data_IF_638372789507
#
_entry.id   IF_638372789507
#
_cell.length_a   1.000
_cell.length_b   1.000
_cell.length_c   1.000
_cell.angle_alpha   90.00
_cell.angle_beta   90.00
_cell.angle_gamma   90.00
#
_symmetry.space_group_name_H-M   'P 1'
#
loop_
_entity.id
_entity.type
_entity.pdbx_description
1 polymer ?
#
# COMPACT_ATOMS: atom_id res chain seq x y z
N UNK A 1 61.12 -19.05 -26.52
CA UNK A 1 60.72 -19.88 -27.36
C UNK A 1 60.60 -21.02 -28.53
N UNK A 2 60.29 -21.76 -28.81
CA UNK A 2 60.24 -22.83 -29.50
C UNK A 2 60.57 -22.21 -31.06
N UNK A 3 62.06 -22.49 -31.99
CA UNK A 3 62.33 -21.94 -33.15
C UNK A 3 61.09 -22.09 -34.14
N UNK A 4 60.48 -23.10 -34.08
CA UNK A 4 59.16 -23.46 -35.09
C UNK A 4 57.85 -23.80 -34.04
N UNK A 5 56.42 -23.48 -34.58
CA UNK A 5 55.58 -24.17 -34.16
C UNK A 5 55.64 -25.35 -35.04
N UNK A 6 54.96 -26.68 -34.15
CA UNK A 6 54.52 -28.03 -34.90
C UNK A 6 53.29 -27.27 -34.96
N UNK A 7 52.79 -28.17 -36.26
CA UNK A 7 51.34 -27.96 -36.36
C UNK A 7 50.72 -29.37 -36.60
N UNK A 8 49.92 -30.34 -35.76
CA UNK A 8 49.67 -31.64 -35.91
C UNK A 8 47.86 -31.46 -36.98
N UNK A 9 47.57 -32.57 -37.55
CA UNK A 9 46.58 -33.04 -38.25
C UNK A 9 44.87 -33.07 -37.12
N UNK A 10 44.35 -32.83 -37.34
CA UNK A 10 43.08 -33.03 -36.45
C UNK A 10 41.71 -33.33 -37.23
N UNK A 11 41.51 -34.52 -37.33
CA UNK A 11 40.29 -35.20 -38.02
C UNK A 11 39.20 -34.27 -37.67
N UNK A 12 38.03 -34.77 -38.51
CA UNK A 12 36.95 -33.88 -39.14
C UNK A 12 36.24 -33.95 -38.57
N UNK A 13 35.74 -32.71 -38.14
CA UNK A 13 34.40 -32.71 -36.72
C UNK A 13 35.08 -33.64 -35.69
N UNK A 14 36.08 -34.10 -35.27
CA UNK A 14 36.18 -34.28 -33.70
C UNK A 14 37.33 -33.44 -33.24
N UNK A 15 37.06 -33.19 -31.58
CA UNK A 15 38.53 -33.22 -31.18
C UNK A 15 39.52 -34.15 -30.87
N UNK A 16 40.10 -34.58 -32.12
CA UNK A 16 40.95 -35.88 -32.14
C UNK A 16 41.68 -35.91 -32.49
N UNK A 17 43.03 -36.25 -32.87
CA UNK A 17 44.14 -36.23 -34.19
C UNK A 17 43.52 -37.11 -35.48
N UNK A 18 43.92 -36.58 -36.08
CA UNK A 18 43.58 -37.74 -37.38
C UNK A 18 44.73 -38.75 -36.96
N UNK A 19 44.50 -40.18 -37.88
CA UNK A 19 45.09 -41.10 -37.54
C UNK A 19 46.34 -40.83 -38.47
N UNK A 20 46.15 -40.62 -39.55
CA UNK A 20 47.28 -40.18 -40.43
C UNK A 20 47.91 -39.11 -40.05
N UNK A 21 47.99 -38.55 -38.98
CA UNK A 21 48.71 -36.99 -38.67
C UNK A 21 50.02 -37.49 -38.47
N UNK A 22 50.72 -36.84 -38.66
CA UNK A 22 52.31 -37.16 -38.08
C UNK A 22 52.73 -37.08 -36.54
N UNK A 23 52.61 -37.63 -35.60
CA UNK A 23 53.32 -37.07 -34.27
C UNK A 23 54.21 -36.43 -34.02
N UNK A 24 54.54 -35.40 -33.29
CA UNK A 24 55.96 -34.63 -33.56
C UNK A 24 57.12 -35.22 -32.40
N UNK A 25 57.01 -36.43 -32.16
CA UNK A 25 57.65 -37.42 -32.16
C UNK A 25 57.27 -39.02 -32.02
N UNK A 26 57.66 -39.82 -32.43
CA UNK A 26 57.54 -41.45 -32.40
C UNK A 26 56.73 -42.30 -31.84
N UNK A 27 56.38 -41.46 -30.41
CA UNK A 27 55.67 -42.10 -29.52
C UNK A 27 54.06 -41.51 -29.20
N UNK A 28 53.35 -42.29 -29.00
CA UNK A 28 51.72 -41.66 -28.85
C UNK A 28 51.89 -41.23 -27.37
N UNK A 29 52.89 -41.52 -26.43
CA UNK A 29 52.42 -40.97 -24.99
C UNK A 29 53.29 -39.50 -25.59
N UNK A 30 53.43 -38.28 -26.25
CA UNK A 30 54.10 -37.33 -26.51
C UNK A 30 53.80 -36.35 -27.44
N UNK A 31 51.74 -36.27 -26.92
CA UNK A 31 51.28 -35.33 -27.07
C UNK A 31 51.47 -33.66 -27.22
N UNK A 32 52.36 -33.75 -26.29
CA UNK A 32 53.22 -31.92 -25.88
C UNK A 32 54.50 -31.94 -26.91
N UNK A 33 54.98 -32.90 -28.40
CA UNK A 33 55.85 -32.40 -29.39
C UNK A 33 55.34 -31.71 -30.06
N UNK A 34 53.66 -31.83 -30.77
CA UNK A 34 52.69 -31.13 -31.21
C UNK A 34 52.09 -29.83 -30.67
N UNK A 35 52.49 -28.25 -30.97
CA UNK A 35 52.03 -27.14 -30.19
C UNK A 35 50.82 -26.90 -30.55
N UNK A 36 50.20 -26.48 -31.88
CA UNK A 36 48.52 -27.18 -32.04
C UNK A 36 48.20 -28.00 -33.23
N UNK A 37 47.25 -28.08 -33.23
CA UNK A 37 46.09 -28.60 -34.41
C UNK A 37 45.68 -28.17 -34.84
N UNK A 38 45.21 -28.03 -36.27
CA UNK A 38 44.40 -27.56 -37.42
C UNK A 38 44.26 -28.39 -38.12
N UNK A 39 42.98 -28.52 -38.95
CA UNK A 39 42.33 -29.12 -39.67
C UNK A 39 43.44 -30.12 -40.49
N UNK A 40 42.79 -31.50 -41.04
CA UNK A 40 43.81 -32.57 -41.42
C UNK A 40 43.16 -32.61 -42.99
N UNK A 41 42.29 -32.11 -43.13
CA UNK A 41 41.94 -32.05 -45.24
C UNK A 41 40.94 -30.57 -44.97
N UNK A 42 41.10 -30.63 -46.41
CA UNK A 42 40.50 -29.46 -47.33
C UNK A 42 40.03 -29.43 -48.64
N UNK A 43 38.68 -29.17 -48.94
CA UNK A 43 38.16 -29.51 -50.08
C UNK A 43 39.23 -28.58 -51.66
N UNK A 44 39.56 -29.10 -52.35
CA UNK A 44 40.85 -28.82 -53.02
C UNK A 44 39.95 -28.63 -54.71
N UNK A 45 40.81 -27.46 -55.12
CA UNK A 45 40.52 -27.88 -56.89
C UNK A 45 41.22 -27.91 -57.63
N UNK A 46 41.33 -29.22 -58.71
CA UNK A 46 42.47 -29.33 -59.91
C UNK A 46 43.44 -29.66 -58.85
N UNK A 47 43.15 -31.28 -58.78
CA UNK A 47 44.72 -32.13 -58.26
C UNK A 47 45.54 -32.18 -59.64
N UNK A 48 46.85 -31.48 -59.95
CA UNK A 48 47.59 -31.61 -60.90
C UNK A 48 47.68 -33.49 -60.85
N UNK A 49 47.21 -33.87 -62.23
CA UNK A 49 47.36 -35.32 -62.43
C UNK A 49 49.00 -35.85 -61.40
N UNK A 50 48.64 -37.33 -60.75
CA UNK A 50 49.78 -37.66 -60.06
C UNK A 50 49.89 -38.77 -61.28
N UNK A 51 51.44 -37.81 -61.79
CA UNK A 51 51.96 -38.48 -62.77
C UNK A 51 52.41 -37.99 -63.98
N UNK A 52 52.24 -36.44 -63.71
CA UNK A 52 52.77 -35.56 -64.87
C UNK A 52 51.86 -35.38 -65.98
N UNK A 53 50.78 -35.89 -66.42
CA UNK A 53 49.60 -35.85 -67.57
C UNK A 53 48.85 -34.62 -67.15
N UNK A 54 48.60 -33.68 -67.61
CA UNK A 54 47.45 -32.77 -67.83
C UNK A 54 45.80 -33.81 -67.84
N UNK A 55 45.75 -33.64 -66.88
CA UNK A 55 43.75 -34.03 -66.75
C UNK A 55 43.17 -32.79 -67.32
N UNK A 56 42.30 -33.08 -67.65
CA UNK A 56 41.00 -31.93 -68.05
C UNK A 56 40.58 -31.33 -67.17
N UNK A 57 40.36 -29.93 -66.84
CA UNK A 57 39.74 -29.30 -65.53
C UNK A 57 38.64 -30.07 -65.37
N UNK A 58 38.98 -30.78 -64.36
CA UNK A 58 37.50 -31.27 -63.47
C UNK A 58 36.66 -29.67 -62.29
N UNK A 59 35.53 -29.72 -62.59
CA UNK A 59 34.78 -28.85 -61.64
C UNK A 59 34.24 -29.50 -60.64
N UNK A 60 34.68 -30.46 -60.05
CA UNK A 60 34.78 -31.04 -59.18
C UNK A 60 35.99 -30.75 -57.68
N UNK A 61 35.20 -30.55 -56.36
CA UNK A 61 36.06 -30.41 -55.71
C UNK A 61 36.75 -31.78 -55.30
N UNK A 62 37.86 -31.74 -54.88
CA UNK A 62 38.58 -33.12 -54.08
C UNK A 62 38.46 -32.83 -52.98
N UNK A 63 38.76 -33.93 -51.77
CA UNK A 63 38.77 -33.79 -50.60
C UNK A 63 40.15 -34.48 -50.16
N UNK A 64 41.15 -33.28 -49.77
CA UNK A 64 42.57 -34.06 -49.83
C UNK A 64 42.84 -33.75 -48.32
N UNK A 65 43.70 -34.60 -47.50
CA UNK A 65 44.28 -34.42 -46.72
C UNK A 65 45.71 -34.88 -46.12
N UNK A 66 46.22 -34.53 -45.61
CA UNK A 66 47.84 -34.29 -44.91
C UNK A 66 48.19 -33.15 -43.97
N UNK A 67 48.79 -33.68 -43.12
CA UNK A 67 49.71 -32.96 -42.17
C UNK A 67 50.08 -31.58 -42.90
N UNK A 68 50.69 -31.73 -43.76
CA UNK A 68 51.01 -30.90 -44.93
C UNK A 68 49.76 -29.14 -45.18
N UNK A 69 48.28 -30.08 -45.21
CA UNK A 69 47.30 -28.79 -45.28
C UNK A 69 46.97 -28.53 -43.96
N UNK A 70 47.82 -28.85 -43.11
CA UNK A 70 47.50 -28.64 -41.19
C UNK A 70 48.01 -26.81 -41.37
N UNK A 71 49.50 -27.41 -41.20
CA UNK A 71 50.08 -26.27 -41.62
C UNK A 71 49.64 -24.73 -41.78
N UNK A 72 49.51 -24.29 -43.70
CA UNK A 72 49.34 -23.33 -44.26
C UNK A 72 47.67 -23.04 -43.60
N UNK A 73 46.89 -24.14 -42.83
CA UNK A 73 45.71 -23.23 -41.91
C UNK A 73 46.37 -22.51 -40.69
N UNK A 74 46.96 -23.23 -40.07
CA UNK A 74 47.20 -22.51 -38.49
C UNK A 74 48.32 -21.30 -38.97
N UNK A 75 48.96 -20.90 -40.28
CA UNK A 75 49.47 -20.10 -40.77
C UNK A 75 48.58 -18.92 -41.21
N UNK A 76 47.58 -19.51 -41.59
CA UNK A 76 46.38 -18.19 -42.24
C UNK A 76 45.28 -17.53 -40.99
N UNK A 77 45.41 -18.24 -39.80
CA UNK A 77 45.08 -17.67 -38.90
C UNK A 77 45.69 -16.59 -38.11
N UNK A 78 47.50 -17.08 -38.20
CA UNK A 78 48.68 -16.51 -38.31
C UNK A 78 47.96 -14.80 -38.84
N UNK A 79 47.98 -15.13 -40.17
CA UNK A 79 47.83 -13.92 -40.79
C UNK A 79 46.41 -13.10 -40.69
N UNK A 80 45.67 -13.52 -40.16
CA UNK A 80 44.59 -13.13 -39.54
C UNK A 80 44.74 -12.58 -38.48
N UNK A 81 45.30 -12.73 -37.46
CA UNK A 81 45.74 -11.69 -35.97
C UNK A 81 46.36 -11.33 -36.35
N UNK A 82 47.60 -11.14 -37.45
CA UNK A 82 48.58 -10.17 -38.29
C UNK A 82 47.81 -9.01 -38.52
N UNK A 83 46.55 -8.88 -39.89
CA UNK A 83 45.89 -8.12 -40.26
C UNK A 83 45.23 -7.35 -39.42
N UNK A 84 44.86 -8.67 -38.38
CA UNK A 84 43.76 -7.60 -37.27
C UNK A 84 44.66 -6.51 -36.38
N UNK A 85 45.87 -6.82 -35.92
CA UNK A 85 46.93 -5.87 -35.34
C UNK A 85 48.14 -5.83 -36.15
N UNK A 86 48.65 -5.43 -36.61
CA UNK A 86 49.25 -5.02 -37.34
C UNK A 86 50.93 -4.57 -36.46
N UNK A 87 50.98 -4.34 -35.53
CA UNK A 87 51.43 -4.11 -34.30
C UNK A 87 52.63 -5.56 -33.48
N UNK A 88 51.84 -6.07 -33.97
CA UNK A 88 52.06 -7.63 -32.60
C UNK A 88 53.53 -8.38 -33.69
N UNK A 89 53.90 -8.13 -32.66
CA UNK A 89 55.41 -9.37 -32.99
C UNK A 89 55.11 -10.95 -33.06
N UNK A 90 56.10 -11.83 -33.79
CA UNK A 90 55.85 -13.07 -34.12
C UNK A 90 55.44 -13.76 -32.43
N UNK A 91 56.00 -13.44 -31.62
CA UNK A 91 55.85 -14.07 -30.24
C UNK A 91 54.59 -13.72 -29.42
N UNK A 92 54.34 -12.81 -29.60
CA UNK A 92 52.49 -12.42 -29.56
C UNK A 92 51.87 -12.68 -30.15
N UNK A 93 51.55 -13.02 -31.57
CA UNK A 93 51.11 -13.45 -32.34
C UNK A 93 50.69 -15.70 -32.00
N UNK A 94 52.03 -15.61 -32.01
CA UNK A 94 51.89 -17.37 -30.90
C UNK A 94 51.00 -17.12 -29.75
N UNK A 95 51.10 -16.33 -28.71
CA UNK A 95 50.54 -16.57 -27.62
C UNK A 95 49.21 -16.26 -28.02
N UNK A 96 48.92 -15.03 -28.91
CA UNK A 96 47.30 -15.14 -29.07
C UNK A 96 46.41 -16.27 -29.84
N UNK A 97 47.55 -17.04 -30.42
CA UNK A 97 47.34 -18.63 -30.98
C UNK A 97 46.76 -19.84 -30.09
N UNK A 98 47.82 -19.37 -29.04
CA UNK A 98 48.21 -20.76 -28.40
C UNK A 98 46.77 -20.28 -27.16
N UNK A 99 46.53 -19.21 -26.54
CA UNK A 99 45.49 -19.17 -25.34
C UNK A 99 44.45 -19.13 -25.45
N UNK A 100 43.84 -18.49 -26.92
CA UNK A 100 42.80 -18.83 -27.46
C UNK A 100 42.26 -19.95 -28.05
N UNK A 101 43.45 -21.06 -28.28
CA UNK A 101 43.22 -21.86 -28.48
C UNK A 101 41.87 -23.07 -28.14
N UNK A 102 40.98 -23.69 -28.66
CA UNK A 102 40.42 -24.95 -28.42
C UNK A 102 41.45 -25.65 -27.22
N UNK A 103 41.18 -25.89 -25.87
CA UNK A 103 41.53 -26.74 -25.24
C UNK A 103 40.87 -27.93 -24.86
N UNK A 104 41.59 -29.20 -24.03
CA UNK A 104 40.68 -30.78 -24.06
C UNK A 104 39.47 -30.03 -22.80
N UNK A 105 38.83 -30.32 -23.54
CA UNK A 105 37.19 -30.58 -22.71
C UNK A 105 37.05 -32.12 -22.65
N UNK A 106 36.30 -32.44 -21.62
CA UNK A 106 36.23 -33.72 -21.15
C UNK A 106 35.99 -35.15 -22.06
N UNK A 107 36.25 -35.01 -23.33
CA UNK A 107 35.97 -35.96 -24.36
C UNK A 107 37.28 -35.66 -25.31
N UNK A 108 38.16 -34.65 -25.30
CA UNK A 108 39.38 -34.19 -26.16
C UNK A 108 40.41 -34.90 -25.84
N UNK A 109 41.14 -35.11 -26.89
CA UNK A 109 42.45 -36.28 -27.15
C UNK A 109 43.84 -35.51 -27.59
N UNK A 110 43.44 -34.39 -28.36
CA UNK A 110 45.29 -33.18 -28.45
C UNK A 110 44.94 -32.37 -27.05
N UNK A 111 45.83 -31.91 -27.28
CA UNK A 111 46.15 -30.76 -26.02
C UNK A 111 45.67 -29.53 -26.30
N UNK A 112 45.90 -28.99 -27.62
CA UNK A 112 44.95 -27.84 -28.16
C UNK A 112 44.44 -27.68 -29.82
N UNK A 113 43.80 -27.41 -30.38
CA UNK A 113 43.49 -26.82 -31.63
C UNK A 113 42.98 -24.99 -32.08
N UNK A 114 43.56 -24.91 -33.50
CA UNK A 114 43.06 -23.65 -33.89
C UNK A 114 41.38 -23.23 -33.53
N UNK A 115 41.70 -22.16 -32.74
CA UNK A 115 40.32 -21.16 -32.91
C UNK A 115 40.27 -20.15 -33.38
N UNK A 116 40.20 -19.60 -34.78
CA UNK A 116 40.61 -18.60 -35.42
C UNK A 116 39.58 -17.50 -35.60
N UNK A 117 38.67 -17.70 -35.00
CA UNK A 117 37.29 -16.75 -34.33
C UNK A 117 37.93 -15.97 -33.04
N UNK A 118 38.18 -16.94 -31.89
CA UNK A 118 38.24 -16.18 -30.82
C UNK A 118 40.20 -15.41 -30.84
N UNK A 119 40.58 -16.11 -31.86
CA UNK A 119 42.13 -15.39 -32.29
C UNK A 119 42.53 -14.29 -33.01
N UNK A 120 41.15 -14.06 -33.41
CA UNK A 120 41.01 -12.79 -34.52
C UNK A 120 40.31 -11.81 -33.79
N UNK A 121 39.37 -11.97 -32.86
CA UNK A 121 38.62 -11.42 -32.13
C UNK A 121 39.61 -10.96 -30.79
N UNK A 122 40.71 -11.67 -30.07
CA UNK A 122 41.64 -11.38 -29.16
C UNK A 122 42.50 -10.51 -29.93
N UNK A 123 42.93 -10.88 -31.54
CA UNK A 123 43.87 -10.01 -32.15
C UNK A 123 43.69 -8.20 -32.25
N UNK A 124 42.09 -8.33 -32.33
CA UNK A 124 41.21 -7.06 -32.51
C UNK A 124 41.32 -6.07 -31.46
N UNK A 125 42.35 -6.99 -29.98
CA UNK A 125 41.72 -6.20 -29.17
C UNK A 125 40.93 -7.05 -28.21
N UNK A 126 40.58 -7.85 -27.98
CA UNK A 126 39.59 -8.78 -26.76
C UNK A 126 39.95 -9.02 -25.75
N UNK A 127 39.82 -8.48 -25.22
CA UNK A 127 39.43 -8.34 -23.72
C UNK A 127 38.52 -7.20 -23.28
N UNK A 128 37.76 -7.63 -24.41
CA UNK A 128 36.62 -6.10 -23.99
C UNK A 128 35.04 -6.78 -22.86
N UNK A 129 35.17 -6.18 -22.14
CA UNK A 129 34.04 -6.09 -20.94
C UNK A 129 33.01 -6.81 -21.43
N UNK A 130 31.90 -7.78 -21.07
CA UNK A 130 30.55 -7.72 -21.64
C UNK A 130 29.55 -6.94 -20.57
N UNK A 131 28.39 -6.71 -21.32
CA UNK A 131 27.23 -6.01 -19.79
C UNK A 131 26.11 -6.55 -20.89
N UNK A 132 25.46 -6.98 -19.87
CA UNK A 132 23.97 -6.86 -20.27
C UNK A 132 22.38 -7.04 -19.02
N UNK A 133 22.20 -6.12 -19.21
CA UNK A 133 20.92 -5.76 -17.72
C UNK A 133 20.08 -7.08 -17.93
N UNK A 134 20.45 -7.83 -16.95
CA UNK A 134 19.23 -9.11 -16.08
C UNK A 134 18.27 -8.26 -15.62
N UNK A 135 18.62 -7.52 -15.16
CA UNK A 135 17.21 -6.68 -14.06
C UNK A 135 17.64 -5.16 -13.95
N UNK A 136 16.26 -4.07 -14.27
CA UNK A 136 14.93 -4.21 -14.77
C UNK A 136 15.07 -4.88 -16.11
N UNK A 137 14.21 -5.71 -16.39
CA UNK A 137 13.53 -6.00 -17.68
C UNK A 137 12.69 -4.75 -18.54
N UNK A 138 13.71 -4.29 -19.95
CA UNK A 138 13.16 -3.15 -20.40
C UNK A 138 11.09 -3.25 -20.83
N UNK A 139 11.13 -2.25 -20.76
CA UNK A 139 9.34 -1.96 -21.27
C UNK A 139 8.45 -2.39 -19.34
N UNK A 140 9.46 -2.46 -18.45
CA UNK A 140 8.86 -2.75 -17.13
C UNK A 140 8.26 -1.54 -16.23
N UNK A 141 6.99 -1.39 -16.01
CA UNK A 141 6.50 -0.32 -14.68
C UNK A 141 6.90 -0.55 -14.25
N UNK A 142 6.81 0.14 -13.09
CA UNK A 142 7.64 0.68 -11.61
C UNK A 142 6.65 1.85 -11.12
N UNK A 143 6.53 1.46 -9.54
CA UNK A 143 5.53 2.55 -8.63
C UNK A 143 6.65 3.52 -8.53
N UNK A 144 6.14 4.66 -8.15
CA UNK A 144 7.11 5.83 -8.26
C UNK A 144 7.34 5.52 -6.20
N UNK A 145 8.67 5.46 -5.92
CA UNK A 145 8.88 5.10 -4.31
C UNK A 145 9.34 3.96 -4.87
N UNK A 146 9.47 2.87 -5.63
CA UNK A 146 9.28 1.68 -5.02
C UNK A 146 11.12 1.47 -5.90
N UNK A 147 11.65 0.30 -4.87
CA UNK A 147 13.01 -0.14 -4.84
C UNK A 147 13.31 -1.61 -6.12
N UNK A 148 13.57 -0.63 -7.52
CA UNK A 148 14.37 -1.16 -8.32
C UNK A 148 15.26 -2.19 -8.65
N UNK A 149 15.51 -3.26 -8.53
CA UNK A 149 16.32 -4.37 -9.11
C UNK A 149 17.44 -3.53 -9.88
N UNK A 150 18.68 -3.95 -9.58
CA UNK A 150 19.75 -3.67 -10.92
C UNK A 150 20.66 -4.49 -11.18
N UNK A 151 20.55 -5.67 -11.92
CA UNK A 151 21.55 -6.97 -12.17
C UNK A 151 22.13 -6.39 -13.59
N UNK A 152 22.91 -6.65 -14.05
CA UNK A 152 24.12 -6.53 -15.26
C UNK A 152 25.05 -7.68 -14.88
N UNK A 153 24.73 -8.37 -16.16
CA UNK A 153 25.86 -9.67 -16.16
C UNK A 153 26.76 -9.12 -17.09
N UNK A 154 28.19 -8.53 -16.47
CA UNK A 154 29.34 -8.54 -16.81
C UNK A 154 30.17 -9.70 -16.91
N UNK A 155 31.50 -10.17 -18.05
CA UNK A 155 32.25 -10.59 -18.19
C UNK A 155 32.93 -10.08 -18.59
N UNK A 156 34.79 -10.58 -18.35
CA UNK A 156 35.98 -9.95 -18.30
C UNK A 156 37.28 -11.02 -18.90
N UNK A 157 37.09 -11.52 -20.25
CA UNK A 157 38.24 -12.22 -20.55
C UNK A 157 39.58 -12.52 -19.81
N UNK A 158 39.93 -11.44 -19.43
CA UNK A 158 41.15 -11.00 -18.97
C UNK A 158 41.02 -11.15 -17.33
N UNK A 159 40.16 -11.51 -16.58
CA UNK A 159 39.63 -11.56 -15.18
C UNK A 159 39.01 -9.57 -14.67
N UNK A 160 37.99 -10.30 -13.51
CA UNK A 160 36.87 -9.11 -13.27
C UNK A 160 37.46 -8.09 -12.22
N UNK A 161 38.83 -8.41 -11.59
CA UNK A 161 39.39 -7.48 -10.79
C UNK A 161 39.94 -6.03 -11.33
N UNK A 162 39.59 -5.63 -12.35
CA UNK A 162 39.87 -4.62 -12.90
C UNK A 162 38.46 -3.75 -13.50
N UNK A 163 37.46 -4.77 -13.07
CA UNK A 163 36.40 -3.84 -13.81
C UNK A 163 35.55 -3.03 -12.93
N UNK A 164 35.16 -1.75 -13.57
CA UNK A 164 34.20 -0.86 -12.82
C UNK A 164 33.22 -1.30 -13.36
N UNK A 165 31.63 -1.00 -12.64
CA UNK A 165 31.01 -0.88 -13.25
C UNK A 165 29.75 0.42 -12.85
N UNK A 166 29.13 0.93 -13.88
CA UNK A 166 28.71 2.11 -12.90
C UNK A 166 26.89 1.96 -13.43
N UNK A 167 26.07 2.78 -12.92
CA UNK A 167 24.58 2.73 -13.22
C UNK A 167 24.09 4.04 -13.55
N UNK A 168 23.72 4.53 -14.82
CA UNK A 168 22.91 6.06 -15.29
C UNK A 168 21.30 5.68 -15.42
N UNK A 169 20.84 6.52 -15.24
CA UNK A 169 19.29 7.53 -15.96
C UNK A 169 19.54 8.43 -16.82
N UNK A 170 19.49 8.69 -18.11
CA UNK A 170 18.85 9.81 -18.80
C UNK A 170 18.45 10.77 -17.57
N UNK A 171 17.44 10.69 -17.34
CA UNK A 171 16.92 11.83 -16.34
C UNK A 171 17.81 12.07 -14.84
N UNK A 172 17.99 10.71 -14.17
CA UNK A 172 18.23 11.19 -12.88
C UNK A 172 20.00 10.86 -12.51
N UNK A 173 20.68 11.01 -13.84
CA UNK A 173 22.01 10.90 -13.61
C UNK A 173 22.86 9.57 -12.89
N UNK A 174 23.71 9.29 -12.12
CA UNK A 174 23.77 8.25 -11.24
C UNK A 174 22.96 7.81 -10.33
N UNK A 175 23.09 6.73 -10.30
CA UNK A 175 21.65 5.98 -9.89
C UNK A 175 21.65 4.44 -9.16
N UNK A 176 23.23 4.57 -8.87
CA UNK A 176 23.57 3.12 -8.47
C UNK A 176 24.91 3.05 -7.94
N UNK A 177 25.31 2.02 -7.14
CA UNK A 177 26.78 1.67 -6.64
C UNK A 177 27.81 1.56 -7.73
N UNK A 178 28.83 1.18 -7.74
CA UNK A 178 29.89 0.34 -8.23
C UNK A 178 29.98 -0.94 -8.14
N UNK A 179 28.86 -1.71 -8.99
CA UNK A 179 28.44 -2.92 -8.66
C UNK A 179 27.88 -3.55 -9.88
N UNK A 180 27.93 -5.25 -10.15
CA UNK A 180 27.06 -5.42 -11.27
C UNK A 180 25.58 -6.04 -10.13
N UNK A 181 25.43 -6.20 -9.60
CA UNK A 181 24.51 -6.47 -8.15
C UNK A 181 23.79 -4.87 -7.40
N UNK A 182 22.57 -4.40 -7.33
CA UNK A 182 22.41 -3.02 -6.13
C UNK A 182 20.79 -2.72 -6.60
N UNK A 183 20.43 -1.77 -6.34
CA UNK A 183 18.72 -1.25 -6.30
C UNK A 183 19.15 0.30 -6.33
N UNK A 184 18.21 0.72 -6.78
CA UNK A 184 18.01 2.00 -6.82
C UNK A 184 16.33 1.88 -6.24
N UNK A 185 16.34 3.39 -5.15
CA UNK A 185 14.90 3.37 -4.39
C UNK A 185 14.60 4.48 -4.64
N UNK A 186 14.81 5.17 -5.52
CA UNK A 186 14.34 6.50 -6.05
C UNK A 186 14.72 6.64 -7.51
N UNK A 187 13.64 6.75 -8.52
CA UNK A 187 13.62 6.86 -9.91
C UNK A 187 12.91 8.59 -9.59
N UNK A 188 12.61 9.94 -10.58
CA UNK A 188 11.83 10.74 -10.89
C UNK A 188 10.73 10.12 -11.42
N UNK A 189 9.53 10.12 -11.22
CA UNK A 189 8.72 9.89 -12.65
C UNK A 189 9.08 10.36 -14.00
N UNK A 190 8.70 9.28 -14.83
CA UNK A 190 9.27 9.56 -16.15
C UNK A 190 9.44 7.84 -16.93
N UNK A 191 9.70 8.17 -18.45
CA UNK A 191 10.30 6.98 -19.05
C UNK A 191 11.82 7.46 -18.93
N UNK A 192 12.70 5.97 -18.10
CA UNK A 192 13.92 6.35 -18.23
C UNK A 192 14.81 5.49 -18.96
N UNK A 193 16.08 5.90 -19.47
CA UNK A 193 16.82 5.35 -20.43
C UNK A 193 17.86 4.29 -19.01
N UNK A 194 17.46 3.51 -18.57
CA UNK A 194 18.61 2.77 -17.59
C UNK A 194 19.81 2.15 -18.28
N UNK A 195 20.89 2.35 -18.13
CA UNK A 195 22.32 2.22 -18.58
C UNK A 195 23.34 1.70 -17.49
N UNK A 196 23.57 0.18 -18.02
CA UNK A 196 24.91 -0.36 -17.33
C UNK A 196 25.60 0.11 -18.42
N UNK A 197 27.15 0.19 -17.34
CA UNK A 197 28.23 0.64 -18.00
C UNK A 197 29.67 -0.17 -17.34
N UNK A 198 30.12 -0.83 -17.90
CA UNK A 198 31.25 -1.53 -17.13
C UNK A 198 32.73 -1.07 -18.29
N UNK A 199 33.27 -0.84 -17.59
CA UNK A 199 34.67 -0.56 -18.17
C UNK A 199 36.03 -1.30 -17.36
N UNK A 200 36.87 -1.27 -18.13
CA UNK A 200 38.32 -2.37 -17.77
C UNK A 200 39.47 -1.22 -17.65
N UNK A 201 39.51 0.13 -17.77
CA UNK A 201 40.27 0.78 -17.76
C UNK A 201 40.92 1.08 -19.19
N UNK A 202 40.73 0.58 -20.37
CA UNK A 202 40.83 0.58 -21.55
C UNK A 202 39.54 0.59 -22.81
N UNK A 203 38.90 -0.29 -22.28
CA UNK A 203 37.81 -0.38 -23.33
C UNK A 203 36.40 -0.13 -22.36
N UNK A 204 35.31 0.82 -22.70
CA UNK A 204 34.12 0.45 -22.13
C UNK A 204 32.86 0.44 -22.66
N UNK A 205 31.89 -0.51 -22.25
CA UNK A 205 30.51 -1.17 -22.70
C UNK A 205 29.49 -0.65 -22.10
N UNK A 206 28.56 -0.91 -22.54
CA UNK A 206 26.98 -0.47 -22.17
C UNK A 206 26.07 -1.49 -22.91
N UNK A 207 25.28 -1.81 -21.45
CA UNK A 207 24.02 -1.89 -22.13
C UNK A 207 22.33 -0.91 -21.44
N UNK A 208 21.51 -1.08 -22.05
CA UNK A 208 20.21 -0.06 -22.57
C UNK A 208 18.91 -0.87 -22.28
N UNK A 209 18.24 -0.32 -20.72
CA UNK A 209 16.66 -0.65 -21.12
C UNK A 209 16.08 0.57 -21.39
N UNK A 210 14.83 0.82 -21.61
CA UNK A 210 14.11 1.71 -21.20
C UNK A 210 13.01 1.21 -20.38
N UNK A 211 12.71 1.78 -19.02
CA UNK A 211 11.75 1.42 -18.12
C UNK A 211 10.97 2.97 -17.86
N UNK A 212 9.20 2.19 -16.88
CA UNK A 212 8.97 3.85 -17.08
C UNK A 212 8.55 4.07 -15.12
N UNK A 213 8.52 4.63 -14.67
CA UNK A 213 7.92 4.87 -13.71
C UNK A 213 6.98 6.04 -13.14
N UNK A 214 5.82 5.46 -12.90
CA UNK A 214 4.85 6.77 -12.64
C UNK A 214 3.53 6.30 -11.14
N UNK A 215 3.43 7.43 -11.03
CA UNK A 215 2.43 7.09 -9.72
C UNK A 215 1.21 6.81 -9.97
N UNK A 216 0.72 5.88 -8.99
CA UNK A 216 -0.27 5.32 -8.63
C UNK A 216 -1.34 6.15 -8.05
N UNK A 217 -2.74 5.90 -8.36
CA UNK A 217 -3.85 6.61 -7.50
C UNK A 217 -3.77 6.52 -6.17
N UNK A 218 -4.34 6.79 -5.29
CA UNK A 218 -4.41 6.67 -3.93
C UNK A 218 -5.55 5.61 -3.81
N UNK A 219 -5.89 4.89 -2.75
CA UNK A 219 -7.01 4.07 -2.43
C UNK A 219 -7.81 4.96 -1.15
N UNK A 220 -9.70 4.97 -1.65
CA UNK A 220 -10.44 5.22 -0.36
C UNK A 220 -11.33 4.93 -0.31
N UNK A 221 -12.15 3.92 0.91
CA UNK A 221 -13.12 3.49 1.04
C UNK A 221 -13.74 4.18 2.28
N UNK A 222 -14.77 4.28 2.30
CA UNK A 222 -15.73 5.24 3.32
C UNK A 222 -16.38 3.57 4.10
N UNK A 223 -16.19 3.65 5.80
CA UNK A 223 -15.80 2.75 6.59
C UNK A 223 -16.96 3.26 7.59
N UNK A 224 -17.33 3.94 7.72
CA UNK A 224 -18.42 4.58 8.39
C UNK A 224 -19.16 6.27 7.49
N UNK A 225 -20.29 6.11 7.76
CA UNK A 225 -21.04 5.38 8.33
C UNK A 225 -21.65 3.80 7.22
N UNK A 226 -21.89 2.90 7.38
CA UNK A 226 -22.25 1.91 6.42
C UNK A 226 -23.24 1.97 5.58
N UNK A 227 -23.07 1.80 4.40
CA UNK A 227 -24.21 2.03 3.58
C UNK A 227 -25.51 1.93 3.75
N UNK A 228 -26.68 2.42 3.85
CA UNK A 228 -28.12 1.92 4.23
C UNK A 228 -28.35 2.02 5.82
N UNK A 229 -27.30 2.79 6.57
CA UNK A 229 -27.91 2.59 7.69
C UNK A 229 -28.93 3.86 7.91
N UNK A 230 -30.13 3.71 8.71
CA UNK A 230 -30.88 4.83 8.82
C UNK A 230 -30.41 5.73 9.84
N UNK A 231 -30.48 7.00 9.67
CA UNK A 231 -29.99 7.32 10.81
C UNK A 231 -31.41 9.21 10.89
N UNK A 232 -31.03 9.43 12.04
CA UNK A 232 -32.21 10.69 12.26
C UNK A 232 -31.77 12.13 12.13
N UNK A 233 -32.93 12.51 11.87
CA UNK A 233 -32.77 14.29 11.50
C UNK A 233 -32.48 14.52 12.14
N UNK A 234 -31.62 15.76 12.85
CA UNK A 234 -31.67 16.51 14.17
C UNK A 234 -29.56 15.63 14.69
N UNK A 235 -29.38 14.57 14.39
CA UNK A 235 -28.27 13.86 14.74
C UNK A 235 -27.02 14.44 14.18
N UNK A 236 -26.12 14.73 14.98
CA UNK A 236 -24.87 14.70 14.04
C UNK A 236 -23.90 13.12 13.81
N UNK A 237 -23.61 13.20 12.34
CA UNK A 237 -23.12 12.05 11.60
C UNK A 237 -21.95 11.84 11.58
N UNK A 238 -21.17 11.18 12.24
CA UNK A 238 -19.50 10.77 11.83
C UNK A 238 -19.06 10.05 11.18
N UNK A 239 -17.91 10.67 10.07
CA UNK A 239 -17.73 9.77 8.81
C UNK A 239 -16.78 9.93 9.00
N UNK A 240 -15.84 8.20 8.43
CA UNK A 240 -14.52 7.86 8.03
C UNK A 240 -14.55 6.95 6.82
N UNK A 241 -12.53 6.91 6.58
CA UNK A 241 -12.88 6.75 5.31
C UNK A 241 -11.47 5.83 5.90
N UNK A 242 -10.78 5.02 5.13
CA UNK A 242 -9.77 3.96 5.51
C UNK A 242 -9.02 4.62 4.08
N UNK A 243 -8.23 5.44 4.25
CA UNK A 243 -7.41 5.76 3.05
C UNK A 243 -5.67 5.20 3.25
N UNK A 244 -4.72 5.33 2.12
CA UNK A 244 -3.85 4.65 1.81
C UNK A 244 -3.77 4.87 0.12
N UNK A 245 -1.64 5.45 -0.05
CA UNK A 245 -1.25 5.44 -0.78
C UNK A 245 0.03 4.76 -1.59
N UNK A 246 0.21 3.63 -1.94
CA UNK A 246 1.46 2.73 -2.46
C UNK A 246 2.56 3.39 -2.82
N UNK A 247 2.50 4.56 -3.12
CA UNK A 247 3.92 5.77 -3.45
C UNK A 247 4.49 6.26 -2.32
N UNK A 248 3.25 6.61 -1.23
CA UNK A 248 3.48 7.23 0.18
C UNK A 248 3.58 8.56 -0.17
N UNK A 249 2.64 8.95 -0.77
CA UNK A 249 2.73 10.92 -1.18
C UNK A 249 0.67 10.94 -1.24
N UNK A 250 0.39 10.63 -0.26
CA UNK A 250 -1.44 10.92 0.02
C UNK A 250 -1.27 12.19 0.61
N UNK A 251 -2.06 13.22 -0.47
CA UNK A 251 -1.83 14.70 0.44
C UNK A 251 -3.11 14.77 1.04
N UNK A 252 -4.45 14.99 0.59
CA UNK A 252 -5.86 15.09 0.93
C UNK A 252 -6.70 14.39 1.14
N UNK A 253 -7.87 14.03 1.66
CA UNK A 253 -9.09 13.21 1.89
C UNK A 253 -10.15 14.68 2.12
N UNK A 254 -11.41 14.50 0.79
CA UNK A 254 -12.00 16.18 0.87
C UNK A 254 -13.53 15.05 0.63
N UNK A 255 -14.21 15.76 1.27
CA UNK A 255 -15.83 14.95 1.43
C UNK A 255 -16.39 15.93 0.79
N UNK A 256 -17.53 15.58 0.46
CA UNK A 256 -18.57 16.02 -0.28
C UNK A 256 -19.92 15.38 0.01
N UNK A 257 -21.31 16.42 0.21
CA UNK A 257 -22.33 15.74 0.47
C UNK A 257 -23.62 16.27 -0.47
N UNK A 258 -24.20 15.35 -1.21
CA UNK A 258 -24.85 15.95 -2.25
C UNK A 258 -26.67 15.32 -2.07
N UNK A 259 -27.51 16.06 -2.34
CA UNK A 259 -29.24 15.94 -1.78
C UNK A 259 -29.48 14.48 -2.93
N UNK A 260 -30.74 13.99 -2.78
CA UNK A 260 -31.33 13.10 -4.01
C UNK A 260 -31.31 13.66 -5.45
N UNK A 261 -30.59 15.41 -5.29
CA UNK A 261 -30.92 15.79 -7.00
C UNK A 261 -29.43 15.63 -6.90
N UNK A 262 -28.59 15.52 -6.34
CA UNK A 262 -27.34 15.02 -6.76
C UNK A 262 -26.52 16.75 -6.79
N UNK A 263 -27.36 17.50 -5.79
CA UNK A 263 -26.83 18.61 -5.93
C UNK A 263 -25.50 18.81 -4.57
N UNK A 264 -24.53 19.44 -4.78
CA UNK A 264 -23.85 20.02 -3.29
C UNK A 264 -25.18 20.39 -2.31
N UNK A 265 -24.54 20.04 -0.65
CA UNK A 265 -25.57 20.48 0.12
C UNK A 265 -24.92 21.77 0.57
N UNK A 266 -23.29 21.98 0.15
CA UNK A 266 -22.28 23.06 0.30
C UNK A 266 -22.09 22.75 1.68
N UNK A 267 -21.50 21.43 2.50
CA UNK A 267 -21.13 20.75 3.50
C UNK A 267 -19.71 20.38 2.44
N UNK A 268 -18.65 20.67 3.40
CA UNK A 268 -17.23 20.02 2.87
C UNK A 268 -16.41 19.90 3.96
N UNK A 269 -15.44 18.70 3.87
CA UNK A 269 -14.42 18.83 5.19
C UNK A 269 -13.46 17.73 4.77
N UNK A 270 -12.48 17.77 5.64
CA UNK A 270 -11.01 17.51 4.90
C UNK A 270 -10.51 16.33 5.94
N UNK A 271 -9.54 15.52 5.50
CA UNK A 271 -8.92 14.51 6.11
C UNK A 271 -9.79 13.24 6.33
N UNK A 272 -9.28 11.98 6.70
CA UNK A 272 -9.62 10.63 6.78
C UNK A 272 -11.13 10.51 7.55
N UNK A 273 -11.01 11.30 8.48
CA UNK A 273 -12.28 11.81 9.87
C UNK A 273 -13.15 13.15 9.30
N UNK A 274 -14.32 12.49 9.89
CA UNK A 274 -15.23 14.29 9.74
C UNK A 274 -16.19 13.99 10.43
N UNK A 275 -17.20 15.14 10.67
CA UNK A 275 -18.13 15.37 11.42
C UNK A 275 -19.55 15.99 10.75
N UNK A 276 -20.53 15.26 10.19
CA UNK A 276 -21.22 16.12 9.39
C UNK A 276 -22.34 16.91 10.87
N UNK A 277 -22.72 17.91 10.23
CA UNK A 277 -23.23 18.83 11.77
C UNK A 277 -24.94 18.54 11.37
N UNK A 278 -25.92 18.59 12.35
CA UNK A 278 -26.99 18.35 12.72
C UNK A 278 -28.05 19.34 11.26
N UNK A 279 -27.18 20.12 11.04
CA UNK A 279 -28.54 21.05 10.63
C UNK A 279 -28.07 21.42 8.88
N UNK A 280 -27.05 20.30 8.54
CA UNK A 280 -27.16 19.72 6.95
C UNK A 280 -27.61 18.72 6.39
N UNK A 281 -28.85 18.18 7.40
CA UNK A 281 -29.39 16.77 7.06
C UNK A 281 -31.09 16.94 7.64
N UNK A 282 -31.51 17.70 6.86
CA UNK A 282 -33.03 17.00 6.88
C UNK A 282 -33.93 16.14 6.43
N UNK A 283 -35.03 15.11 6.72
CA UNK A 283 -35.01 14.03 5.98
C UNK A 283 -35.14 14.02 4.46
N UNK A 284 -34.22 12.69 4.21
CA UNK A 284 -33.99 12.68 2.87
C UNK A 284 -33.33 11.85 2.78
N UNK A 285 -32.87 11.47 1.39
CA UNK A 285 -31.77 10.74 0.72
C UNK A 285 -30.39 11.67 0.06
N UNK A 286 -29.16 11.13 0.48
CA UNK A 286 -28.12 12.10 0.22
C UNK A 286 -26.81 10.85 0.14
N UNK A 287 -26.45 11.37 -0.72
CA UNK A 287 -24.99 10.73 -1.20
C UNK A 287 -23.62 11.48 -0.39
N UNK A 288 -22.97 10.49 0.31
CA UNK A 288 -21.48 10.80 0.81
C UNK A 288 -20.81 10.26 -0.32
N UNK A 289 -19.59 11.70 -0.65
CA UNK A 289 -18.33 11.63 -1.08
C UNK A 289 -17.39 11.36 -0.31
N UNK A 290 -16.58 10.74 -0.64
CA UNK A 290 -15.07 10.99 -0.15
C UNK A 290 -13.81 10.56 -1.52
N UNK A 291 -13.32 11.34 -1.98
CA UNK A 291 -12.28 11.81 -3.01
C UNK A 291 -11.09 11.79 -1.95
N UNK A 292 -9.84 10.81 -2.18
CA UNK A 292 -8.41 10.96 -1.90
C UNK A 292 -7.65 11.35 -3.19
N UNK A 293 -6.83 12.59 -2.79
CA UNK A 293 -5.73 12.64 -3.83
C UNK A 293 -4.33 12.86 -2.70
N UNK A 294 -3.50 12.68 -4.22
CA UNK A 294 -2.13 12.17 -4.00
C UNK A 294 -1.66 13.91 -4.29
N UNK A 295 -0.19 13.99 -3.72
CA UNK A 295 0.64 15.09 -4.49
C UNK A 295 0.84 15.24 -5.71
N UNK A 296 0.54 14.60 -6.67
CA UNK A 296 0.79 14.53 -8.16
C UNK A 296 -0.72 14.83 -8.91
N UNK A 297 -1.83 14.80 -8.34
CA UNK A 297 -3.19 15.00 -8.46
C UNK A 297 -3.83 14.32 -8.78
N UNK A 298 -3.17 12.87 -8.85
CA UNK A 298 -4.35 11.58 -9.03
C UNK A 298 -5.23 11.44 -8.05
N UNK A 299 -6.29 10.53 -8.42
CA UNK A 299 -7.46 10.59 -7.39
C UNK A 299 -8.17 9.46 -7.29
N UNK A 300 -8.60 8.74 -6.41
CA UNK A 300 -9.62 7.71 -6.05
C UNK A 300 -11.18 8.40 -5.50
N UNK A 301 -12.12 7.83 -5.23
CA UNK A 301 -13.15 7.81 -4.92
C UNK A 301 -14.32 7.15 -4.95
N UNK A 302 -14.85 7.26 -3.42
CA UNK A 302 -16.10 6.27 -2.74
C UNK A 302 -16.87 7.06 -2.44
N UNK A 303 -18.19 5.95 -2.59
CA UNK A 303 -19.30 6.60 -2.32
C UNK A 303 -20.09 6.06 -1.74
N UNK A 304 -21.46 6.30 -0.69
CA UNK A 304 -22.12 6.03 0.19
C UNK A 304 -23.71 7.02 0.50
N UNK A 305 -24.83 5.80 -0.06
CA UNK A 305 -26.14 7.05 0.26
C UNK A 305 -26.46 6.73 1.54
N UNK A 306 -26.72 7.69 1.96
CA UNK A 306 -27.75 8.16 3.53
C UNK A 306 -29.07 7.85 3.25
N UNK A 307 -29.88 7.32 4.00
CA UNK A 307 -31.10 7.89 4.21
C UNK A 307 -31.34 8.43 5.79
N UNK A 308 -32.02 9.61 5.90
CA UNK A 308 -32.30 10.46 7.08
C UNK A 308 -33.87 10.18 7.56
N UNK A 309 -33.72 9.48 7.90
CA UNK A 309 -35.51 9.56 8.94
C UNK A 309 -35.89 11.11 9.47
N UNK A 310 -37.11 11.22 9.46
CA UNK A 310 -37.44 12.21 10.45
C UNK A 310 -37.63 11.94 11.41
N UNK A 311 -37.06 12.66 12.66
CA UNK A 311 -37.05 12.31 13.96
C UNK A 311 -38.42 12.38 14.67
N UNK A 312 -38.79 11.15 15.27
CA UNK A 312 -39.64 10.84 15.69
C UNK A 312 -40.18 12.23 16.80
N UNK A 313 -41.26 12.11 16.59
CA UNK A 313 -41.95 12.91 17.12
C UNK A 313 -42.11 13.19 18.28
N UNK A 314 -41.41 14.55 19.13
CA UNK A 314 -41.50 14.16 20.81
C UNK A 314 -42.87 14.52 20.98
N UNK A 315 -43.28 13.32 22.27
CA UNK A 315 -44.05 13.14 22.80
C UNK A 315 -43.47 14.06 24.25
N UNK A 316 -44.83 14.53 25.00
CA UNK A 316 -44.64 14.49 25.92
C UNK A 316 -44.09 14.01 26.99
N UNK A 317 -43.44 14.23 28.51
CA UNK A 317 -43.41 13.63 29.17
C UNK A 317 -44.48 12.59 30.12
N UNK A 318 -44.56 11.28 30.64
CA UNK A 318 -45.87 11.25 31.31
C UNK A 318 -45.57 11.04 32.83
N UNK A 319 -46.40 11.26 33.58
CA UNK A 319 -46.47 10.97 35.31
C UNK A 319 -47.12 9.79 35.36
N UNK A 320 -46.15 9.25 36.05
CA UNK A 320 -46.53 8.09 36.50
C UNK A 320 -47.16 7.22 37.60
N UNK A 321 -46.86 8.15 38.96
CA UNK A 321 -47.39 8.04 39.85
C UNK A 321 -46.82 9.38 40.75
N UNK A 322 -47.84 9.83 41.67
CA UNK A 322 -47.66 10.51 42.58
C UNK A 322 -47.53 10.19 44.03
N UNK A 323 -46.62 10.06 44.69
CA UNK A 323 -46.79 9.53 46.19
C UNK A 323 -46.76 10.43 47.23
N UNK A 324 -47.35 10.64 48.07
CA UNK A 324 -47.30 11.62 49.19
C UNK A 324 -47.20 11.46 50.66
N UNK A 325 -45.96 11.65 51.35
CA UNK A 325 -45.03 11.41 52.53
C UNK A 325 -45.69 12.62 53.21
N UNK A 326 -46.25 11.95 54.68
CA UNK A 326 -45.92 12.94 55.76
C UNK A 326 -44.57 13.34 55.89
N UNK A 327 -44.39 14.60 56.34
CA UNK A 327 -42.54 14.71 56.49
C UNK A 327 -42.39 14.76 58.30
N UNK A 328 -41.89 13.70 59.19
CA UNK A 328 -42.20 14.03 60.13
C UNK A 328 -41.19 15.17 61.04
N UNK A 329 -41.24 15.47 61.66
CA UNK A 329 -40.82 16.49 62.75
C UNK A 329 -39.70 16.05 62.68
N UNK A 330 -38.18 15.86 62.55
CA UNK A 330 -37.04 15.89 63.26
C UNK A 330 -35.99 16.69 62.26
N UNK A 331 -36.52 18.00 61.79
CA UNK A 331 -35.55 19.19 61.47
C UNK A 331 -35.75 20.56 62.15
N UNK A 332 -35.08 20.75 62.89
CA UNK A 332 -34.94 22.29 64.04
C UNK A 332 -34.60 23.24 62.90
N UNK A 333 -35.29 24.26 62.64
CA UNK A 333 -34.75 25.55 62.14
C UNK A 333 -34.56 26.36 63.06
N UNK A 334 -33.41 27.00 63.27
CA UNK A 334 -32.99 27.30 64.94
C UNK A 334 -33.33 28.96 64.25
N UNK A 335 -33.32 29.35 63.07
CA UNK A 335 -33.80 30.69 62.76
C UNK A 335 -35.06 31.40 62.90
N UNK A 336 -36.14 30.71 63.19
CA UNK A 336 -37.30 31.20 63.21
C UNK A 336 -38.45 31.00 64.78
N UNK A 337 -37.65 30.26 65.84
CA UNK A 337 -38.62 30.25 67.24
C UNK A 337 -39.73 30.24 67.03
N UNK A 338 -40.52 29.31 66.56
CA UNK A 338 -41.70 28.98 66.49
C UNK A 338 -41.96 27.85 66.58
N UNK A 339 -42.61 26.88 67.62
CA UNK A 339 -43.09 26.25 68.05
C UNK A 339 -44.46 25.86 67.12
N UNK A 340 -44.58 25.32 65.88
CA UNK A 340 -46.14 25.17 65.03
C UNK A 340 -46.60 24.00 65.98
N UNK A 341 -47.96 24.71 66.79
CA UNK A 341 -48.12 22.77 67.74
C UNK A 341 -48.64 22.28 66.84
N UNK A 342 -48.40 21.09 67.17
CA UNK A 342 -48.93 19.71 66.42
C UNK A 342 -50.48 19.55 66.43
N UNK A 343 -50.60 19.59 65.47
CA UNK A 343 -52.17 19.39 65.23
C UNK A 343 -52.29 17.86 64.42
N UNK A 344 -53.02 16.77 65.05
CA UNK A 344 -53.34 15.84 64.49
C UNK A 344 -54.12 15.77 63.23
N UNK A 345 -53.73 15.25 62.27
CA UNK A 345 -53.95 15.91 60.70
C UNK A 345 -54.54 14.42 59.90
N UNK A 346 -55.37 13.21 60.13
CA UNK A 346 -55.39 12.21 58.73
C UNK A 346 -55.31 12.49 57.31
N UNK A 347 -54.11 12.30 57.18
CA UNK A 347 -53.77 12.31 55.21
C UNK A 347 -54.03 11.27 54.88
N UNK A 348 -53.86 10.13 55.71
CA UNK A 348 -53.98 8.54 55.18
C UNK A 348 -55.55 8.02 54.73
N UNK A 349 -56.64 8.62 55.49
CA UNK A 349 -57.87 7.91 55.52
C UNK A 349 -58.12 6.87 56.57
N UNK A 350 -57.13 6.59 57.03
CA UNK A 350 -56.98 5.42 58.05
C UNK A 350 -57.91 5.37 59.58
N UNK A 351 -58.23 7.03 60.09
CA UNK A 351 -59.41 6.91 61.29
C UNK A 351 -58.19 6.96 62.80
N UNK A 352 -56.84 6.82 62.37
CA UNK A 352 -55.68 6.51 63.62
C UNK A 352 -55.01 7.69 63.34
N UNK A 353 -54.30 8.07 64.67
CA UNK A 353 -53.18 9.38 64.73
C UNK A 353 -51.78 8.31 65.32
N UNK A 354 -51.45 7.98 64.23
CA UNK A 354 -49.63 7.32 64.07
C UNK A 354 -49.01 8.73 64.12
N UNK A 355 -47.61 7.71 63.86
CA UNK A 355 -46.31 8.85 63.52
C UNK A 355 -46.39 9.82 62.34
N UNK A 356 -46.99 9.17 61.30
CA UNK A 356 -47.17 9.39 60.42
C UNK A 356 -47.97 10.93 60.35
N UNK A 357 -48.93 10.70 61.05
CA UNK A 357 -50.09 12.04 61.16
C UNK A 357 -50.04 13.30 61.71
N UNK A 358 -48.63 13.51 62.12
CA UNK A 358 -48.48 14.69 62.59
C UNK A 358 -48.19 16.03 61.50
N UNK A 359 -48.39 16.18 60.52
CA UNK A 359 -48.24 17.43 60.07
C UNK A 359 -48.47 18.12 59.26
N UNK A 360 -49.16 19.20 58.84
CA UNK A 360 -49.34 20.00 58.11
C UNK A 360 -48.93 19.82 56.68
N UNK A 361 -47.15 19.67 56.81
CA UNK A 361 -46.25 20.00 55.97
C UNK A 361 -46.12 18.16 55.06
N UNK A 362 -45.87 18.29 53.63
CA UNK A 362 -46.14 17.34 52.81
C UNK A 362 -45.38 17.20 52.19
N UNK A 363 -44.48 16.09 51.78
CA UNK A 363 -43.31 16.04 50.96
C UNK A 363 -44.75 15.07 49.57
N UNK A 364 -44.14 15.69 48.61
CA UNK A 364 -45.10 15.29 47.16
C UNK A 364 -44.04 15.01 46.50
N UNK A 365 -43.55 13.51 46.02
CA UNK A 365 -42.85 13.07 44.88
C UNK A 365 -43.29 12.73 43.77
N UNK A 366 -43.44 13.08 42.41
CA UNK A 366 -43.59 12.81 41.52
C UNK A 366 -42.70 11.55 40.82
N UNK A 367 -43.08 10.16 40.13
CA UNK A 367 -42.31 9.21 39.19
C UNK A 367 -42.65 9.70 37.87
N UNK A 368 -41.58 10.24 36.87
CA UNK A 368 -42.28 10.41 35.92
C UNK A 368 -41.33 9.39 34.83
N UNK A 369 -41.55 8.82 34.01
CA UNK A 369 -40.84 8.30 32.58
C UNK A 369 -41.07 9.08 31.45
N UNK A 370 -40.12 9.03 30.57
CA UNK A 370 -39.65 10.14 29.22
C UNK A 370 -39.43 9.32 28.34
N UNK A 371 -39.93 9.34 26.83
CA UNK A 371 -39.58 8.15 25.97
C UNK A 371 -38.47 8.25 25.11
N UNK A 372 -37.53 8.50 25.83
CA UNK A 372 -35.98 8.91 25.09
C UNK A 372 -35.97 9.60 24.54
N UNK A 373 -36.36 10.41 23.70
CA UNK A 373 -35.49 11.13 22.64
C UNK A 373 -34.51 12.27 23.56
N UNK A 374 -33.66 13.08 22.98
CA UNK A 374 -32.62 13.01 23.00
C UNK A 374 -32.23 14.61 24.02
N UNK A 375 -33.65 14.73 24.81
CA UNK A 375 -33.19 15.80 25.85
C UNK A 375 -33.73 15.82 27.39
N UNK A 376 -32.81 15.93 28.17
CA UNK A 376 -32.56 14.80 29.47
C UNK A 376 -33.09 16.11 30.56
N UNK A 377 -33.74 17.34 30.32
CA UNK A 377 -33.78 18.21 31.12
C UNK A 377 -35.36 18.69 31.41
N UNK A 378 -35.79 18.04 32.44
CA UNK A 378 -37.62 18.50 32.41
C UNK A 378 -37.57 19.51 33.96
N UNK A 379 -38.44 19.76 33.44
CA UNK A 379 -39.24 20.74 34.43
C UNK A 379 -40.91 21.11 35.24
N UNK A 380 -41.41 20.51 36.44
CA UNK A 380 -42.42 20.41 37.08
C UNK A 380 -43.29 21.87 37.16
N UNK A 381 -44.16 21.73 36.76
CA UNK A 381 -44.92 22.65 37.58
C UNK A 381 -46.74 22.15 38.33
N UNK A 382 -45.51 22.58 39.56
CA UNK A 382 -47.02 22.28 40.27
C UNK A 382 -48.51 23.34 40.47
N UNK A 383 -49.93 22.49 40.79
CA UNK A 383 -50.55 24.01 40.99
C UNK A 383 -51.54 23.06 42.02
N UNK A 384 -51.66 23.77 43.29
CA UNK A 384 -52.55 23.32 43.88
C UNK A 384 -53.83 23.84 44.18
N UNK A 385 -54.87 23.16 43.85
CA UNK A 385 -56.45 23.89 43.77
C UNK A 385 -57.36 23.18 45.36
N UNK A 386 -58.18 24.24 45.57
CA UNK A 386 -59.65 23.83 46.80
C UNK A 386 -60.76 24.34 46.22
N UNK A 387 -61.79 24.02 46.85
CA UNK A 387 -63.29 24.29 46.03
C UNK A 387 -63.11 25.60 45.55
N UNK A 388 -62.21 26.95 45.68
CA UNK A 388 -62.20 28.22 45.57
C UNK A 388 -61.86 28.41 44.05
N UNK A 389 -60.91 27.62 44.13
CA UNK A 389 -59.86 27.84 42.88
C UNK A 389 -58.31 27.36 42.92
N UNK A 390 -57.55 27.94 42.15
CA UNK A 390 -55.99 27.64 42.37
C UNK A 390 -55.27 28.56 43.66
N UNK A 391 -55.23 27.54 44.47
CA UNK A 391 -54.54 28.11 46.07
C UNK A 391 -52.86 28.47 45.91
N UNK A 392 -52.03 27.87 45.39
CA UNK A 392 -50.50 28.17 44.73
C UNK A 392 -49.86 27.49 43.51
N UNK A 393 -48.93 27.67 43.07
CA UNK A 393 -48.72 27.18 41.73
C UNK A 393 -46.91 27.34 41.94
N UNK A 394 -46.37 26.39 41.91
CA UNK A 394 -44.78 25.89 42.16
C UNK A 394 -44.00 25.39 40.66
N UNK A 395 -42.95 25.77 40.42
CA UNK A 395 -41.91 25.52 39.67
C UNK A 395 -40.81 25.17 39.82
N UNK A 396 -40.66 23.95 39.88
CA UNK A 396 -39.01 23.02 40.66
C UNK A 396 -38.45 22.53 38.98
N UNK A 397 -36.76 22.19 39.82
CA UNK A 397 -36.25 21.27 38.54
C UNK A 397 -36.27 19.95 39.18
N UNK A 398 -37.08 19.33 40.31
CA UNK A 398 -36.60 17.91 40.76
C UNK A 398 -38.36 17.60 40.95
N UNK A 399 -38.52 16.25 40.96
CA UNK A 399 -39.78 15.80 40.87
C UNK A 399 -40.59 15.70 42.10
N UNK A 400 -40.04 16.54 42.78
CA UNK A 400 -40.51 16.73 44.27
C UNK A 400 -40.71 18.41 44.93
N UNK A 401 -42.28 18.24 45.77
CA UNK A 401 -43.21 19.51 46.25
C UNK A 401 -43.04 19.36 47.32
N UNK A 402 -42.90 20.36 48.34
CA UNK A 402 -43.05 20.30 49.74
C UNK A 402 -43.65 21.77 49.96
N UNK A 403 -45.33 21.39 50.51
CA UNK A 403 -46.20 22.25 51.07
C UNK A 403 -46.86 22.21 52.44
N UNK A 404 -46.84 23.40 52.91
CA UNK A 404 -48.13 23.69 54.29
C UNK A 404 -49.24 23.53 53.77
N UNK A 405 -50.11 22.58 53.99
CA UNK A 405 -51.68 22.63 53.80
C UNK A 405 -52.52 23.23 54.89
N UNK A 406 -53.22 23.89 54.51
CA UNK A 406 -54.19 24.60 55.73
C UNK A 406 -55.28 23.51 56.01
N UNK A 407 -56.31 23.43 56.75
CA UNK A 407 -57.24 22.32 56.57
C UNK A 407 -58.01 22.77 55.70
N UNK A 408 -58.67 21.42 54.79
CA UNK A 408 -59.56 21.37 53.83
C UNK A 408 -58.96 20.03 52.86
N UNK A 409 -60.01 20.51 51.50
CA UNK A 409 -59.74 19.54 50.34
C UNK A 409 -58.88 19.97 49.72
N UNK A 410 -57.82 18.99 49.11
CA UNK A 410 -57.13 20.10 47.67
C UNK A 410 -56.71 18.82 47.16
N UNK A 411 -56.65 19.54 45.86
CA UNK A 411 -56.73 18.96 44.31
C UNK A 411 -54.41 19.25 43.93
N UNK A 412 -53.75 18.71 43.84
CA UNK A 412 -52.47 18.64 43.33
C UNK A 412 -52.42 18.14 41.76
N UNK A 413 -52.39 19.12 41.31
CA UNK A 413 -51.60 18.83 39.93
C UNK A 413 -50.50 18.93 39.18
N UNK A 414 -49.76 18.00 38.46
CA UNK A 414 -48.47 18.07 38.11
C UNK A 414 -48.54 18.45 36.27
N UNK A 415 -47.86 19.53 35.77
CA UNK A 415 -47.20 19.53 34.16
C UNK A 415 -46.10 19.25 34.71
N UNK A 416 -45.33 18.09 33.51
CA UNK A 416 -44.24 18.28 33.29
C UNK A 416 -44.03 18.39 31.96
N UNK A 417 -42.45 19.43 31.99
CA UNK A 417 -42.15 19.82 30.59
C UNK A 417 -40.96 19.43 30.29
N UNK A 418 -40.36 18.80 29.14
CA UNK A 418 -39.25 18.70 28.79
C UNK A 418 -38.55 19.26 28.33
N UNK A 419 -37.31 19.85 28.16
CA UNK A 419 -36.52 21.28 27.46
C UNK A 419 -36.61 20.94 25.88
N UNK A 420 -37.59 20.53 25.35
CA UNK A 420 -38.37 20.87 23.70
C UNK A 420 -39.57 21.89 24.70
N UNK A 421 -40.28 21.94 25.50
CA UNK A 421 -41.24 22.96 25.48
C UNK A 421 -42.71 21.77 25.24
N UNK A 422 -42.56 20.86 25.25
CA UNK A 422 -43.38 19.89 25.07
C UNK A 422 -44.28 19.38 26.87
N UNK A 423 -45.26 19.70 26.66
CA UNK A 423 -45.93 19.42 27.81
C UNK A 423 -46.49 17.75 28.55
N UNK A 424 -46.41 16.97 29.33
CA UNK A 424 -47.13 16.24 29.93
C UNK A 424 -48.58 16.09 29.62
N UNK A 425 -49.77 15.41 28.75
CA UNK A 425 -51.09 15.26 28.74
C UNK A 425 -51.82 15.20 30.16
N UNK A 426 -52.70 16.73 29.52
CA UNK A 426 -53.60 16.82 31.42
C UNK A 426 -54.51 16.34 31.55
N UNK A 427 -54.97 15.49 30.24
CA UNK A 427 -56.29 14.31 30.42
C UNK A 427 -55.48 13.32 31.13
N UNK A 428 -54.55 12.85 31.01
CA UNK A 428 -53.61 11.19 31.41
C UNK A 428 -52.89 11.67 32.64
N UNK A 429 -52.67 12.81 33.39
CA UNK A 429 -52.02 13.11 34.45
C UNK A 429 -52.39 12.76 35.70
N UNK A 430 -52.03 11.93 36.25
CA UNK A 430 -52.65 11.43 37.56
C UNK A 430 -52.74 12.63 38.60
N UNK A 431 -53.93 12.87 39.48
CA UNK A 431 -54.18 14.33 40.07
C UNK A 431 -54.08 13.61 41.46
N UNK A 432 -53.68 14.14 42.56
CA UNK A 432 -53.22 13.91 43.87
C UNK A 432 -54.42 14.59 44.90
N UNK A 433 -55.62 14.11 45.42
CA UNK A 433 -56.21 14.42 46.37
C UNK A 433 -55.81 13.97 47.95
N UNK A 434 -55.47 15.48 48.22
CA UNK A 434 -54.94 15.87 49.89
C UNK A 434 -56.22 16.42 50.59
N UNK A 435 -56.41 15.36 51.77
CA UNK A 435 -57.37 15.92 52.79
C UNK A 435 -57.02 16.22 53.88
N UNK A 436 -56.87 17.87 54.66
CA UNK A 436 -56.51 17.87 56.01
C UNK A 436 -57.64 18.50 56.84
N UNK A 437 -57.67 17.36 58.09
CA UNK A 437 -58.98 17.74 58.96
C UNK A 437 -58.21 17.44 60.79
N UNK A 438 -59.38 18.14 61.00
CA UNK A 438 -58.48 18.01 62.31
C UNK A 438 -58.87 16.62 63.16
N UNK A 439 -58.66 15.95 63.76
CA UNK A 439 -58.60 15.30 64.86
C UNK A 439 -59.09 15.37 65.97
N UNK A 440 -60.47 15.44 66.17
CA UNK A 440 -61.18 16.13 67.70
C UNK A 440 -60.43 14.74 68.82
#
# INVERSE_FOLDING_TARGET
MPGVVCVGGLANDRGSRAGSSGWGSERPSDDGSVDIYAPFGMWVHDTPARGGGVTPPSTQADWVQGTSYSSPFAAGVAALIKAANPRLGRDEIWEVMRDTAHTKGPFGSVNRWVNAFGAAKRALGGGVPFADIESPTGGRRFSLGQSIPLGCEVDDDDGMDDVTITWSSDVDGAIGAESSSTAVTRLREGVHQITCTATDGRFTVSDTVEISVGNDAPTVEITAPIGGARLDAGATIWVRARVGDANGNLDEVYWQLFNSLSLPTGWTATGPEATIPRDHLAAGRYTLVATAYDTEGERAQDQVTLTIQAAPSNAGPSVDAMVVEPLTTHDYDSSSGLFTESCPVDISRDGRVDHQDLCRRVRITAYVSDDHDPVSLLTYRWTIRDEAGVVAVFNTTVPTLVFDFPLGNFEVRLVVTDSAGVASDPDNTPTKTINVVTLF
#
